data_IF_347595912960
#
_entry.id   IF_347595912960
#
_cell.length_a   1.000
_cell.length_b   1.000
_cell.length_c   1.000
_cell.angle_alpha   90.00
_cell.angle_beta   90.00
_cell.angle_gamma   90.00
#
_symmetry.space_group_name_H-M   'P 1'
#
loop_
_entity.id
_entity.type
_entity.pdbx_description
1 polymer ?
#
# COMPACT_ATOMS: atom_id res chain seq x y z
N UNK A 1 26.83 12.94 -1.68
CA UNK A 1 25.56 12.89 -2.89
C UNK A 1 25.83 12.68 -3.96
N UNK A 2 25.21 11.80 -4.69
CA UNK A 2 25.58 11.67 -6.13
C UNK A 2 24.94 12.88 -7.01
N UNK A 3 25.19 13.32 -7.97
CA UNK A 3 25.21 14.15 -9.09
C UNK A 3 25.25 14.08 -10.47
N UNK A 4 24.49 14.63 -11.15
CA UNK A 4 24.84 14.64 -12.90
C UNK A 4 24.07 15.55 -13.36
N UNK A 5 24.79 16.20 -14.35
CA UNK A 5 24.55 17.80 -15.12
C UNK A 5 23.99 18.64 -14.24
N UNK A 6 24.70 18.75 -12.59
CA UNK A 6 24.77 19.69 -11.87
C UNK A 6 23.57 19.88 -11.04
N UNK A 7 22.66 18.57 -10.84
CA UNK A 7 21.34 18.37 -10.13
C UNK A 7 22.26 17.20 -9.30
N UNK A 8 21.32 17.41 -8.08
CA UNK A 8 21.49 16.18 -6.75
C UNK A 8 20.72 15.48 -7.04
N UNK A 9 21.09 14.20 -6.69
CA UNK A 9 20.11 13.06 -5.85
C UNK A 9 19.41 13.65 -5.08
N UNK A 10 18.56 14.38 -4.69
CA UNK A 10 18.05 14.08 -3.37
C UNK A 10 16.15 13.38 -3.96
N UNK A 11 15.53 12.87 -2.57
CA UNK A 11 14.67 12.36 -2.43
C UNK A 11 13.47 12.63 -1.28
N UNK A 12 12.92 13.33 -1.50
CA UNK A 12 11.31 12.99 -0.61
C UNK A 12 10.33 12.15 -0.24
N UNK A 13 10.49 11.74 0.99
CA UNK A 13 10.52 10.62 1.28
C UNK A 13 8.92 10.50 2.72
N UNK A 14 7.73 10.22 2.60
CA UNK A 14 6.14 10.72 3.46
C UNK A 14 6.34 9.31 4.09
N UNK A 15 5.77 9.29 4.51
CA UNK A 15 4.65 8.44 5.37
C UNK A 15 4.16 9.39 6.51
N UNK A 16 3.41 8.32 7.30
CA UNK A 16 2.66 8.90 8.67
C UNK A 16 2.90 8.94 9.84
N UNK A 17 3.09 9.84 11.03
CA UNK A 17 3.68 9.21 11.88
C UNK A 17 2.88 8.27 12.81
N UNK A 18 4.05 7.42 12.80
CA UNK A 18 3.97 6.21 13.32
C UNK A 18 5.44 5.34 13.83
N UNK A 19 5.07 4.77 14.85
CA UNK A 19 6.78 4.56 15.32
C UNK A 19 7.78 3.46 14.73
N UNK A 20 6.51 2.38 14.07
CA UNK A 20 7.57 1.50 13.10
C UNK A 20 7.77 1.94 11.89
N UNK A 21 7.02 2.75 11.21
CA UNK A 21 7.50 3.63 10.20
C UNK A 21 8.20 4.57 9.68
N UNK A 22 8.25 4.84 10.89
CA UNK A 22 9.54 6.00 11.13
C UNK A 22 10.83 5.15 11.16
N UNK A 23 10.69 4.19 12.02
CA UNK A 23 12.37 3.82 12.27
C UNK A 23 12.47 2.54 11.06
N UNK A 24 10.90 2.20 9.68
CA UNK A 24 12.13 1.98 8.80
C UNK A 24 12.65 3.51 7.91
N UNK A 25 11.70 4.53 7.96
CA UNK A 25 12.29 5.06 7.28
C UNK A 25 13.54 5.81 7.58
N UNK A 26 13.92 5.66 8.97
CA UNK A 26 15.51 6.09 9.09
C UNK A 26 16.23 5.29 8.21
N UNK A 27 16.31 3.70 9.42
CA UNK A 27 16.83 2.60 8.25
C UNK A 27 16.83 2.90 6.66
N UNK A 28 16.18 2.72 5.80
CA UNK A 28 15.67 3.63 4.45
C UNK A 28 16.37 4.77 4.11
N UNK A 29 16.31 5.65 5.25
CA UNK A 29 17.60 7.01 4.55
C UNK A 29 18.96 6.61 4.70
N UNK A 30 19.12 5.88 5.92
CA UNK A 30 20.86 5.52 6.55
C UNK A 30 21.36 4.92 4.81
N UNK A 31 21.00 3.64 4.68
CA UNK A 31 20.76 3.05 3.40
C UNK A 31 21.32 3.64 2.12
N UNK A 32 20.13 4.50 2.06
CA UNK A 32 20.50 5.22 0.60
C UNK A 32 21.36 6.04 1.03
N UNK A 33 21.61 6.57 1.77
CA UNK A 33 23.28 7.73 2.18
C UNK A 33 24.60 6.89 1.74
N UNK A 34 24.64 5.89 2.09
CA UNK A 34 25.67 4.99 1.48
C UNK A 34 25.68 4.80 0.43
N UNK A 35 25.24 4.55 -0.48
CA UNK A 35 24.87 4.91 -2.20
C UNK A 35 25.09 6.45 -2.64
N UNK A 36 24.96 7.51 -1.82
CA UNK A 36 25.23 8.61 -2.00
C UNK A 36 23.86 9.35 -2.84
N UNK A 37 22.62 8.66 -2.15
CA UNK A 37 21.33 9.69 -2.40
C UNK A 37 21.23 10.30 -1.00
N UNK A 38 20.78 12.04 -1.20
CA UNK A 38 19.87 12.21 0.16
C UNK A 38 18.55 11.42 0.16
N UNK A 39 17.92 11.66 1.27
CA UNK A 39 16.62 11.66 1.55
C UNK A 39 16.16 12.61 2.43
N UNK A 40 15.18 13.02 2.13
CA UNK A 40 14.23 14.02 3.21
C UNK A 40 13.31 13.33 3.72
N UNK A 41 13.18 13.30 4.94
CA UNK A 41 12.10 12.47 5.55
C UNK A 41 10.80 13.48 6.12
N UNK A 42 9.75 13.04 6.05
CA UNK A 42 8.65 13.89 6.02
C UNK A 42 7.48 13.10 7.04
N UNK A 43 7.23 13.23 8.34
CA UNK A 43 6.42 12.23 8.91
C UNK A 43 5.26 13.38 9.15
N UNK A 44 3.95 12.53 8.72
CA UNK A 44 2.23 13.97 8.85
C UNK A 44 1.80 12.89 9.36
N UNK A 45 0.41 13.80 9.98
CA UNK A 45 -0.51 13.06 11.04
C UNK A 45 -1.07 12.14 10.20
N UNK A 46 -1.76 10.91 11.00
CA UNK A 46 -2.66 9.75 9.68
C UNK A 46 -3.61 10.27 9.33
N UNK A 47 -4.29 11.70 9.98
CA UNK A 47 -5.48 11.96 9.23
C UNK A 47 -5.34 12.97 8.30
N UNK A 48 -4.43 13.75 8.33
CA UNK A 48 -3.95 14.51 7.52
C UNK A 48 -3.72 13.52 6.12
N UNK A 49 -2.83 12.46 6.38
CA UNK A 49 -1.98 11.72 5.48
C UNK A 49 -2.93 10.94 4.25
N UNK A 50 -3.91 10.53 5.25
CA UNK A 50 -4.85 9.68 4.78
C UNK A 50 -6.15 9.94 4.37
N UNK A 51 -6.23 11.19 4.75
CA UNK A 51 -7.46 12.12 4.41
C UNK A 51 -7.70 12.39 2.98
N UNK A 52 -8.90 12.80 2.21
CA UNK A 52 -9.04 13.03 1.08
C UNK A 52 -9.32 14.49 0.76
N UNK A 53 -8.41 15.63 1.69
CA UNK A 53 -8.95 17.11 1.19
C UNK A 53 -7.69 17.45 -0.50
N UNK A 54 -8.42 17.96 -1.06
CA UNK A 54 -8.18 18.37 -2.26
C UNK A 54 -6.89 19.41 -1.90
N UNK A 55 -7.37 20.14 -0.86
CA UNK A 55 -6.60 21.44 -1.14
C UNK A 55 -4.95 21.05 -0.27
N UNK A 56 -4.97 19.62 0.23
CA UNK A 56 -3.75 19.74 1.16
C UNK A 56 -2.65 18.86 0.57
N UNK A 57 -1.68 18.84 -0.08
CA UNK A 57 -0.16 18.93 -0.56
C UNK A 57 -0.02 17.44 0.38
N UNK A 58 -0.47 17.55 1.37
CA UNK A 58 0.72 15.90 1.91
C UNK A 58 -0.68 15.06 2.09
N UNK A 59 -1.64 15.20 1.77
CA UNK A 59 -2.32 14.27 1.64
C UNK A 59 -1.72 12.43 0.80
N UNK A 60 -1.47 11.54 1.34
CA UNK A 60 -1.52 10.13 0.09
C UNK A 60 -1.44 10.23 -1.28
N UNK A 61 -3.12 10.94 -1.78
CA UNK A 61 -3.75 10.91 -2.75
C UNK A 61 -3.10 12.36 -3.81
N UNK A 62 -2.59 13.10 -3.09
CA UNK A 62 -1.73 14.14 -4.30
C UNK A 62 -0.61 13.21 -4.39
N UNK A 63 0.26 12.74 -3.45
CA UNK A 63 1.63 11.83 -4.17
C UNK A 63 2.44 12.74 -4.70
N UNK A 64 2.66 13.87 -3.92
CA UNK A 64 3.60 15.00 -4.54
C UNK A 64 5.39 14.68 -3.67
N UNK A 65 5.54 13.85 -3.09
CA UNK A 65 6.98 13.08 -2.64
C UNK A 65 7.47 12.12 -4.03
N UNK A 66 8.60 11.94 -3.87
CA UNK A 66 9.16 11.04 -4.73
C UNK A 66 8.73 9.59 -4.04
N UNK A 67 8.69 9.58 -2.74
CA UNK A 67 8.35 8.41 -2.03
C UNK A 67 7.18 8.58 -1.09
N UNK A 68 6.36 7.68 -1.03
CA UNK A 68 5.65 7.33 0.18
C UNK A 68 5.51 5.98 0.53
N UNK A 69 5.15 6.30 1.99
CA UNK A 69 5.26 4.47 2.49
C UNK A 69 3.94 4.49 4.01
N UNK A 70 3.48 3.56 3.15
CA UNK A 70 1.96 2.92 4.08
C UNK A 70 1.77 1.24 4.11
N UNK A 71 1.03 1.04 4.79
CA UNK A 71 0.21 -0.44 4.63
C UNK A 71 -0.78 -0.56 4.07
N UNK A 72 -0.99 -1.59 3.44
CA UNK A 72 -1.98 -1.98 2.49
C UNK A 72 -2.33 -3.28 2.10
N UNK A 73 -3.02 -3.98 1.54
CA UNK A 73 -3.07 -5.38 1.35
C UNK A 73 -4.47 -5.80 0.68
N UNK A 74 -4.47 -7.03 0.62
CA UNK A 74 -6.14 -7.36 -0.14
C UNK A 74 -6.92 -7.59 1.32
N UNK A 75 -8.41 -6.81 0.88
CA UNK A 75 -9.29 -7.12 1.63
C UNK A 75 -10.33 -8.05 1.54
N UNK A 76 -9.69 -9.39 0.92
CA UNK A 76 -10.61 -10.12 0.21
C UNK A 76 -9.94 -11.47 -0.46
N UNK A 77 -10.11 -12.71 -0.45
CA UNK A 77 -9.35 -13.61 -0.78
C UNK A 77 -9.38 -13.51 -2.67
N UNK A 78 -10.48 -12.50 -3.02
CA UNK A 78 -9.84 -12.73 -4.38
C UNK A 78 -8.89 -11.42 -4.33
N UNK A 79 -7.90 -11.48 -5.39
CA UNK A 79 -7.39 -10.09 -5.18
C UNK A 79 -7.21 -9.12 -6.40
N UNK A 80 -8.36 -9.34 -7.23
CA UNK A 80 -9.20 -8.57 -8.09
C UNK A 80 -8.96 -7.10 -7.49
N UNK A 81 -9.94 -6.77 -6.45
CA UNK A 81 -10.17 -5.28 -5.54
C UNK A 81 -9.02 -4.71 -5.44
N UNK A 82 -7.90 -5.50 -4.99
CA UNK A 82 -6.42 -4.88 -5.01
C UNK A 82 -5.66 -4.22 -6.08
N UNK A 83 -5.72 -5.22 -6.75
CA UNK A 83 -5.33 -4.98 -8.14
C UNK A 83 -5.89 -3.58 -8.58
N UNK A 84 -7.21 -3.92 -8.79
CA UNK A 84 -7.61 -2.54 -9.14
C UNK A 84 -7.10 -1.23 -9.07
N UNK A 85 -6.79 -1.09 -8.04
CA UNK A 85 -6.31 0.49 -7.52
C UNK A 85 -5.04 0.53 -8.08
N UNK A 86 -4.40 0.12 -9.16
CA UNK A 86 -3.11 -0.01 -10.01
C UNK A 86 -3.35 0.30 -11.54
N UNK A 87 -4.49 0.10 -11.88
CA UNK A 87 -5.39 0.55 -13.27
C UNK A 87 -5.07 2.37 -13.51
N UNK A 88 -4.75 2.51 -14.77
CA UNK A 88 -5.14 3.97 -15.12
C UNK A 88 -5.80 4.78 -14.93
N UNK A 89 -7.35 3.69 -14.69
CA UNK A 89 -8.58 4.42 -14.20
C UNK A 89 -8.23 5.16 -12.89
N UNK A 90 -8.05 4.41 -12.11
CA UNK A 90 -8.06 4.90 -10.70
C UNK A 90 -6.62 5.84 -10.09
N UNK A 91 -5.78 6.33 -10.98
CA UNK A 91 -4.95 7.07 -11.08
C UNK A 91 -5.52 8.39 -10.29
N UNK A 92 -4.89 8.77 -9.19
CA UNK A 92 -5.07 10.07 -9.03
C UNK A 92 -4.61 11.52 -9.37
N UNK A 93 -5.53 12.12 -10.27
CA UNK A 93 -5.31 13.28 -10.77
C UNK A 93 -5.92 14.71 -10.12
N UNK A 94 -6.22 15.50 -11.03
CA UNK A 94 -6.83 17.19 -10.47
C UNK A 94 -8.61 16.99 -10.74
N UNK A 95 -8.52 15.75 -12.27
CA UNK A 95 -10.25 15.68 -12.36
C UNK A 95 -10.78 15.20 -12.03
N UNK A 96 -10.21 14.20 -10.91
CA UNK A 96 -10.65 13.23 -9.88
C UNK A 96 -10.56 13.72 -8.31
N UNK A 97 -9.99 15.13 -7.89
CA UNK A 97 -10.24 15.81 -7.02
C UNK A 97 -8.66 14.68 -6.26
N UNK A 98 -8.27 14.03 -6.72
CA UNK A 98 -6.92 13.35 -5.73
C UNK A 98 -7.30 12.25 -5.26
N UNK A 99 -8.78 11.65 -5.47
CA UNK A 99 -9.86 10.60 -4.47
C UNK A 99 -10.32 9.61 -5.51
N UNK A 100 -9.51 8.96 -6.54
CA UNK A 100 -9.48 7.76 -7.10
C UNK A 100 -9.34 6.46 -5.68
N UNK A 101 -9.27 5.44 -6.50
CA UNK A 101 -8.78 4.10 -5.43
C UNK A 101 -7.59 3.92 -5.44
N UNK A 102 -6.41 4.88 -6.49
CA UNK A 102 -5.47 4.08 -7.01
C UNK A 102 -4.63 4.73 -5.97
N UNK A 103 -3.20 3.79 -6.08
CA UNK A 103 -1.81 3.75 -5.36
C UNK A 103 -0.56 4.67 -6.21
N UNK A 104 -0.89 6.04 -5.68
CA UNK A 104 0.08 6.51 -6.30
C UNK A 104 -0.23 7.37 -8.03
N UNK A 105 0.46 7.29 -8.76
CA UNK A 105 0.35 8.15 -10.16
C UNK A 105 0.81 7.00 -11.26
N UNK A 106 0.60 5.38 -10.89
CA UNK A 106 0.78 4.66 -11.97
C UNK A 106 -0.15 4.44 -12.75
N UNK A 107 0.28 4.32 -13.86
CA UNK A 107 -0.68 3.80 -15.14
C UNK A 107 0.25 3.13 -16.24
N UNK A 108 0.14 1.99 -16.44
CA UNK A 108 0.38 1.41 -17.54
C UNK A 108 -0.27 0.22 -18.35
N UNK A 109 -0.88 0.53 -19.89
CA UNK A 109 -1.82 0.12 -20.57
C UNK A 109 -1.58 -1.39 -21.03
N UNK A 110 -0.51 -1.73 -20.71
CA UNK A 110 -0.32 -3.51 -20.78
C UNK A 110 -1.25 -4.25 -19.20
N UNK A 111 -0.88 -3.19 -18.40
CA UNK A 111 -1.47 -3.79 -17.12
C UNK A 111 -3.19 -3.75 -16.88
N UNK A 112 -3.39 -2.85 -17.49
CA UNK A 112 -5.05 -2.70 -17.54
C UNK A 112 -5.87 -3.55 -18.97
N UNK A 113 -4.89 -3.88 -19.78
CA UNK A 113 -5.44 -4.74 -21.05
C UNK A 113 -5.28 -6.05 -20.04
N UNK A 114 -4.34 -6.76 -19.29
CA UNK A 114 -3.99 -7.77 -18.27
C UNK A 114 -5.76 -7.78 -17.10
N UNK A 115 -5.88 -6.74 -16.59
CA UNK A 115 -6.79 -5.93 -16.04
C UNK A 115 -7.98 -5.94 -16.57
N UNK A 116 -7.81 -5.91 -17.46
CA UNK A 116 -9.50 -6.25 -17.75
C UNK A 116 -9.85 -7.84 -18.39
N UNK A 117 -8.91 -8.13 -19.14
CA UNK A 117 -9.08 -10.12 -18.80
C UNK A 117 -9.53 -10.57 -17.97
N UNK A 118 -8.28 -9.87 -16.55
CA UNK A 118 -8.98 -10.99 -15.19
C UNK A 118 -9.97 -10.48 -14.85
N UNK A 119 -10.99 -9.45 -14.97
CA UNK A 119 -12.42 -8.59 -14.58
C UNK A 119 -12.98 -10.29 -15.28
N UNK A 120 -13.42 -10.21 -16.33
CA UNK A 120 -13.82 -11.72 -17.73
C UNK A 120 -13.78 -12.64 -17.30
N UNK A 121 -12.55 -13.00 -16.20
CA UNK A 121 -12.45 -14.58 -16.17
C UNK A 121 -12.80 -15.58 -14.97
N UNK A 122 -13.15 -16.74 -15.25
CA UNK A 122 -13.91 -17.11 -14.81
C UNK A 122 -13.22 -18.66 -14.06
N UNK A 123 -12.30 -18.92 -14.71
CA UNK A 123 -11.67 -20.40 -14.18
C UNK A 123 -10.68 -19.85 -13.50
N UNK A 124 -10.84 -20.29 -12.19
CA UNK A 124 -9.68 -20.31 -11.04
C UNK A 124 -8.74 -19.63 -11.08
N UNK A 125 -7.95 -21.09 -12.03
CA UNK A 125 -6.58 -21.16 -12.82
C UNK A 125 -5.70 -20.17 -13.23
N UNK A 126 -6.81 -19.75 -14.19
CA UNK A 126 -6.83 -18.75 -15.28
C UNK A 126 -6.28 -17.28 -14.13
N UNK A 127 -7.39 -17.11 -13.65
CA UNK A 127 -7.42 -16.15 -12.65
C UNK A 127 -6.07 -15.91 -11.99
N UNK A 128 -5.43 -16.72 -11.37
CA UNK A 128 -4.34 -17.36 -10.70
C UNK A 128 -3.34 -16.50 -11.40
N UNK A 129 -2.95 -16.95 -12.63
CA UNK A 129 -2.01 -16.67 -14.08
C UNK A 129 -2.11 -15.07 -13.94
N UNK A 130 -3.32 -14.32 -14.15
CA UNK A 130 -3.23 -13.39 -14.56
C UNK A 130 -3.16 -12.10 -13.19
N UNK A 131 -3.05 -12.58 -12.17
CA UNK A 131 -3.27 -12.18 -11.30
C UNK A 131 -1.68 -11.83 -10.93
N UNK A 132 -0.96 -13.04 -10.90
CA UNK A 132 0.39 -12.91 -11.17
C UNK A 132 1.15 -12.27 -12.10
N UNK A 133 0.62 -12.56 -13.26
CA UNK A 133 1.35 -11.16 -13.94
C UNK A 133 1.31 -9.71 -14.10
N UNK A 134 -0.28 -9.29 -13.54
CA UNK A 134 -0.10 -7.83 -13.19
C UNK A 134 0.69 -7.50 -11.85
N UNK A 135 0.86 -8.54 -11.02
CA UNK A 135 1.69 -8.32 -9.81
C UNK A 135 2.99 -8.29 -10.20
N UNK A 136 3.56 -9.22 -11.14
CA UNK A 136 5.11 -8.75 -11.64
C UNK A 136 5.28 -7.71 -12.70
N UNK A 137 4.32 -7.44 -13.23
CA UNK A 137 4.54 -6.03 -14.19
C UNK A 137 4.41 -4.99 -12.60
N UNK A 138 4.06 -4.97 -12.00
CA UNK A 138 4.26 -3.92 -10.85
C UNK A 138 5.44 -3.79 -10.15
N UNK A 139 6.39 -5.10 -9.96
CA UNK A 139 6.95 -5.25 -9.39
C UNK A 139 8.68 -5.36 -10.35
N UNK A 140 8.12 -5.31 -11.49
CA UNK A 140 8.93 -5.11 -12.66
C UNK A 140 9.19 -3.52 -13.29
N UNK A 141 8.19 -2.82 -12.99
CA UNK A 141 8.42 -1.27 -13.32
C UNK A 141 8.82 -0.58 -12.16
N UNK A 142 8.86 -0.99 -10.98
CA UNK A 142 8.86 -0.93 -9.74
C UNK A 142 8.01 0.05 -8.89
N UNK A 143 6.71 0.08 -9.85
CA UNK A 143 5.44 1.18 -8.83
C UNK A 143 5.21 0.91 -7.67
N UNK A 144 5.84 -0.11 -6.62
CA UNK A 144 5.64 -0.56 -5.12
C UNK A 144 7.01 -1.43 -4.82
N UNK A 145 7.54 -1.32 -3.88
CA UNK A 145 8.55 -1.81 -3.22
C UNK A 145 7.79 -2.52 -1.81
N UNK A 146 7.76 -3.48 -1.67
CA UNK A 146 7.30 -4.26 -0.86
C UNK A 146 8.30 -4.42 0.34
N UNK A 147 8.10 -3.99 1.66
CA UNK A 147 9.05 -4.11 2.64
C UNK A 147 9.14 -5.28 3.49
N UNK A 148 7.76 -5.42 4.07
CA UNK A 148 7.85 -6.39 5.35
C UNK A 148 5.99 -6.60 5.19
N UNK A 149 6.03 -7.62 5.32
CA UNK A 149 4.46 -8.38 5.60
C UNK A 149 4.15 -8.65 6.95
N UNK A 150 3.46 -7.22 7.61
CA UNK A 150 2.97 -6.83 9.24
C UNK A 150 1.92 -8.05 9.38
N UNK A 151 2.97 -8.72 10.44
CA UNK A 151 1.63 -9.73 11.31
C UNK A 151 0.80 -9.13 12.32
N UNK A 152 -0.34 -9.59 12.26
CA UNK A 152 -1.56 -8.63 13.25
C UNK A 152 -1.30 -9.63 14.41
N UNK A 153 -0.75 -9.23 15.57
CA UNK A 153 -0.91 -10.21 16.76
C UNK A 153 -2.24 -9.97 17.39
N UNK A 154 -3.15 -10.86 17.72
CA UNK A 154 -4.35 -11.12 18.29
C UNK A 154 -3.71 -11.60 19.89
N UNK A 155 -4.62 -11.20 20.60
CA UNK A 155 -4.81 -11.75 22.30
C UNK A 155 -6.23 -11.87 23.05
N UNK A 156 -6.18 -12.48 23.49
CA UNK A 156 -7.71 -12.63 24.35
C UNK A 156 -7.22 -13.45 26.16
N UNK A 157 -8.38 -13.07 26.65
CA UNK A 157 -8.11 -13.88 27.91
C UNK A 157 -8.25 -14.86 28.03
N UNK A 158 -8.06 -15.61 29.12
CA UNK A 158 -7.63 -16.93 29.33
C UNK A 158 -9.08 -17.96 29.45
N UNK A 159 -9.98 -16.48 30.27
CA UNK A 159 -10.95 -17.22 30.47
C UNK A 159 -12.06 -16.48 29.48
N UNK A 160 -11.38 -16.73 28.23
CA UNK A 160 -12.07 -16.39 26.86
C UNK A 160 -12.97 -17.16 25.71
N UNK A 161 -13.62 -18.21 25.86
CA UNK A 161 -13.52 -19.19 24.70
C UNK A 161 -14.13 -18.75 23.70
N UNK A 162 -13.49 -19.61 22.71
CA UNK A 162 -14.81 -19.09 21.09
C UNK A 162 -13.67 -17.97 20.12
N UNK A 163 -13.23 -17.61 20.30
CA UNK A 163 -12.27 -16.49 19.55
C UNK A 163 -11.41 -16.83 18.37
N UNK A 164 -12.16 -17.38 17.22
CA UNK A 164 -11.07 -17.82 16.39
C UNK A 164 -10.70 -16.77 15.39
N UNK A 165 -9.02 -16.37 14.81
CA UNK A 165 -8.42 -15.50 14.05
C UNK A 165 -8.80 -15.48 12.92
N UNK A 166 -9.14 -14.71 12.01
CA UNK A 166 -8.95 -15.22 10.11
C UNK A 166 -8.79 -14.09 9.60
N UNK A 167 -7.73 -14.50 8.96
CA UNK A 167 -6.81 -13.16 8.54
C UNK A 167 -7.59 -11.69 6.79
N UNK A 168 -9.06 -13.15 6.88
CA UNK A 168 -10.00 -11.92 5.60
C UNK A 168 -10.94 -11.68 6.32
N UNK A 169 -11.34 -11.69 7.91
CA UNK A 169 -11.97 -11.29 8.37
C UNK A 169 -12.00 -10.50 9.72
N UNK A 170 -12.90 -9.77 10.09
CA UNK A 170 -13.43 -9.03 11.46
C UNK A 170 -12.56 -9.95 12.34
N UNK A 171 -12.01 -9.82 13.23
CA UNK A 171 -11.13 -10.07 14.33
C UNK A 171 -12.85 -10.60 15.44
N UNK A 172 -13.87 -10.20 15.12
CA UNK A 172 -15.05 -10.41 15.89
C UNK A 172 -15.97 -11.24 15.51
N UNK A 173 -15.62 -11.70 14.08
CA UNK A 173 -16.52 -12.36 12.75
C UNK A 173 -17.31 -13.63 13.70
N UNK A 174 -17.06 -14.25 14.23
CA UNK A 174 -17.64 -15.60 15.47
C UNK A 174 -18.09 -15.01 16.84
N UNK A 175 -18.30 -13.72 17.11
CA UNK A 175 -18.56 -12.72 17.87
C UNK A 175 -19.68 -14.19 18.72
N UNK A 176 -20.16 -14.28 17.96
CA UNK A 176 -21.67 -14.86 18.52
C UNK A 176 -21.65 -16.55 19.21
N UNK A 177 -20.33 -16.92 19.11
CA UNK A 177 -19.86 -18.37 19.70
C UNK A 177 -18.97 -18.01 20.90
N UNK A 178 -18.79 -16.95 21.27
CA UNK A 178 -17.98 -16.57 22.28
C UNK A 178 -18.43 -16.33 23.96
N UNK A 179 -17.95 -16.94 24.46
CA UNK A 179 -18.41 -17.35 26.17
C UNK A 179 -17.37 -17.31 27.38
N UNK A 180 -17.68 -17.00 28.23
CA UNK A 180 -16.65 -17.07 29.72
C UNK A 180 -17.06 -18.50 29.93
N UNK A 181 -15.46 -18.67 30.49
CA UNK A 181 -15.36 -19.51 31.42
C UNK A 181 -15.19 -19.44 32.79
N UNK A 182 -15.62 -20.03 33.68
CA UNK A 182 -15.18 -19.56 34.92
C UNK A 182 -13.26 -20.13 35.44
#
# INVERSE_FOLDING_TARGET
>A
VREKDGVRLVIDFQTSINTLRQGEQAIIKANLAEIGIQVNVKAIDAAVFFGGDPGNPDTLGKHFADMQMYTTGPSSTDPQPHLQGWTCAERNSRANQWNAGGDGRYCNPEYDALFEELTKELDLARRAELAIALNDILVNDVAVIALINRQTPNAKLTNLDGPTFNTFDSSIWNIASWRRTN
#
